data_IF_721497857663
#
_entry.id   IF_721497857663
#
_cell.length_a   1.000
_cell.length_b   1.000
_cell.length_c   1.000
_cell.angle_alpha   90.00
_cell.angle_beta   90.00
_cell.angle_gamma   90.00
#
_symmetry.space_group_name_H-M   'P 1'
#
loop_
_entity.id
_entity.type
_entity.pdbx_description
1 polymer ?
#
# COMPACT_ATOMS: atom_id res chain seq x y z
N UNK A 1 7.67 -5.14 12.66
CA UNK A 1 7.23 -5.32 13.91
C UNK A 1 6.91 -6.35 14.58
N UNK A 2 7.74 -7.37 13.74
CA UNK A 2 8.52 -8.71 13.95
C UNK A 2 8.86 -8.37 14.85
N UNK A 3 9.84 -7.99 15.16
CA UNK A 3 10.19 -7.91 16.92
C UNK A 3 9.53 -7.72 18.08
N UNK A 4 9.66 -7.88 19.19
CA UNK A 4 8.88 -8.59 20.34
C UNK A 4 8.58 -6.51 20.58
N UNK A 5 9.58 -5.67 20.62
CA UNK A 5 9.82 -4.30 20.89
C UNK A 5 8.23 -3.95 20.00
N UNK A 6 8.52 -4.14 18.66
CA UNK A 6 8.01 -3.37 17.24
C UNK A 6 6.48 -4.39 17.41
N UNK A 7 6.02 -5.46 17.76
CA UNK A 7 4.90 -5.75 18.15
C UNK A 7 4.08 -5.37 18.93
N UNK A 8 4.94 -4.82 20.75
CA UNK A 8 4.31 -4.03 21.43
C UNK A 8 3.86 -2.92 20.78
N UNK A 9 4.45 -2.14 19.93
CA UNK A 9 4.45 -0.80 19.29
C UNK A 9 3.30 -1.45 18.12
N UNK A 10 3.65 -1.97 17.10
CA UNK A 10 2.08 -2.08 16.41
C UNK A 10 0.49 -2.80 16.95
N UNK A 11 0.74 -3.62 17.60
CA UNK A 11 -0.43 -3.55 18.22
C UNK A 11 -1.50 -2.25 19.17
N UNK A 12 -0.34 -1.37 19.84
CA UNK A 12 -0.76 -0.38 20.18
C UNK A 12 -1.66 0.90 19.72
N UNK A 13 -0.71 1.25 18.62
CA UNK A 13 -0.67 2.08 17.02
C UNK A 13 -1.69 1.59 16.42
N UNK A 14 -1.71 0.38 15.86
CA UNK A 14 -3.04 -0.12 15.37
C UNK A 14 -4.21 -1.12 14.98
N UNK A 15 -4.22 -1.23 16.54
CA UNK A 15 -5.07 -1.90 16.92
C UNK A 15 -5.82 -1.34 18.56
N UNK A 16 -5.10 -1.04 19.95
CA UNK A 16 -5.66 -0.24 20.54
C UNK A 16 -5.94 1.25 20.01
N UNK A 17 -5.61 2.19 19.11
CA UNK A 17 -5.53 2.93 18.90
C UNK A 17 -7.01 3.42 18.40
N UNK A 18 -7.30 3.03 17.05
CA UNK A 18 -8.28 2.53 16.16
C UNK A 18 -9.43 2.53 17.41
N UNK A 19 -9.06 1.09 18.32
CA UNK A 19 -10.34 0.94 19.18
C UNK A 19 -10.85 2.22 19.98
N UNK A 20 -9.82 2.63 20.70
CA UNK A 20 -10.07 3.85 21.41
C UNK A 20 -10.90 5.00 20.84
N UNK A 21 -10.13 4.91 19.37
CA UNK A 21 -11.31 6.32 18.83
C UNK A 21 -12.41 5.64 18.12
N UNK A 22 -12.60 5.01 17.59
CA UNK A 22 -13.90 4.11 17.43
C UNK A 22 -14.97 4.07 18.69
N UNK A 23 -14.66 3.73 19.37
CA UNK A 23 -15.52 3.88 20.46
C UNK A 23 -15.80 5.88 21.06
N UNK A 24 -14.60 6.34 20.84
CA UNK A 24 -14.98 7.73 21.17
C UNK A 24 -15.91 8.43 20.31
N UNK A 25 -15.54 8.34 18.82
CA UNK A 25 -16.36 8.53 17.65
C UNK A 25 -18.28 7.86 17.54
N UNK A 26 -18.13 7.04 18.59
CA UNK A 26 -19.25 6.26 18.07
C UNK A 26 -20.11 6.83 19.47
N UNK A 27 -19.89 7.19 20.76
CA UNK A 27 -20.40 8.07 21.53
C UNK A 27 -20.26 9.27 21.53
N UNK A 28 -19.85 10.25 20.68
CA UNK A 28 -20.08 11.08 20.30
C UNK A 28 -20.97 11.98 18.59
N UNK A 29 -21.26 10.50 18.66
CA UNK A 29 -21.74 10.97 16.59
C UNK A 29 -20.67 11.15 16.05
N UNK A 30 -19.29 10.61 16.10
CA UNK A 30 -18.23 11.40 14.91
C UNK A 30 -18.19 10.52 13.72
N UNK A 31 -18.04 10.98 12.97
CA UNK A 31 -17.51 10.36 11.72
C UNK A 31 -16.57 9.68 11.62
N UNK A 32 -15.70 8.47 11.59
CA UNK A 32 -14.63 7.99 11.83
C UNK A 32 -13.75 7.92 10.27
N UNK A 33 -12.80 8.53 9.84
CA UNK A 33 -11.69 7.52 9.21
C UNK A 33 -10.48 7.08 9.08
N UNK A 34 -10.31 5.87 8.76
CA UNK A 34 -9.71 4.84 9.22
C UNK A 34 -9.12 4.46 7.99
N UNK A 35 -7.51 4.67 7.66
CA UNK A 35 -6.50 4.32 6.68
C UNK A 35 -6.25 2.47 7.44
N UNK A 36 -6.25 1.87 6.07
CA UNK A 36 -6.19 0.33 6.42
C UNK A 36 -4.90 -0.20 5.52
N UNK A 37 -4.98 -1.30 5.10
CA UNK A 37 -3.84 -1.90 4.48
C UNK A 37 -4.11 -3.49 3.39
N UNK A 38 -4.13 -3.49 2.50
CA UNK A 38 -4.12 -4.90 1.71
C UNK A 38 -3.40 -5.79 2.84
N UNK A 39 -2.45 -5.94 3.25
CA UNK A 39 -1.66 -6.56 4.10
C UNK A 39 -2.61 -7.46 5.28
N UNK A 40 -4.34 -6.95 5.37
CA UNK A 40 -5.38 -7.63 6.09
C UNK A 40 -5.58 -8.79 5.67
N UNK A 41 -5.12 -8.96 4.03
CA UNK A 41 -5.10 -10.70 3.53
C UNK A 41 -4.13 -10.80 3.34
N UNK A 42 -4.27 -12.15 3.12
CA UNK A 42 -3.24 -13.19 2.97
C UNK A 42 -2.24 -13.09 1.28
N UNK A 43 -3.22 -12.83 0.23
CA UNK A 43 -2.78 -12.65 -0.99
C UNK A 43 -2.68 -13.94 -2.13
N UNK A 44 -2.96 -14.64 -1.78
CA UNK A 44 -3.74 -15.54 -2.35
C UNK A 44 -4.88 -15.80 -3.09
N UNK A 45 -5.82 -14.65 -3.18
CA UNK A 45 -6.76 -14.01 -4.60
C UNK A 45 -5.60 -12.98 -5.14
N UNK A 46 -5.91 -12.89 -6.65
CA UNK A 46 -5.73 -12.42 -7.75
C UNK A 46 -6.19 -10.96 -7.49
N UNK A 47 -7.26 -10.93 -6.92
CA UNK A 47 -7.46 -9.53 -6.41
C UNK A 47 -8.40 -9.38 -5.51
N UNK A 48 -8.06 -9.01 -4.12
CA UNK A 48 -9.08 -8.97 -2.64
C UNK A 48 -10.58 -8.22 -2.75
N UNK A 49 -11.25 -8.36 -2.00
CA UNK A 49 -12.20 -7.48 -2.27
C UNK A 49 -12.70 -6.86 -0.27
N UNK A 50 -13.64 -5.72 -0.03
CA UNK A 50 -13.95 -5.69 0.76
C UNK A 50 -14.47 -6.41 1.60
N UNK A 51 -15.84 -8.04 1.38
CA UNK A 51 -16.69 -8.49 1.98
C UNK A 51 -15.59 -9.77 1.98
N UNK A 52 -14.55 -9.74 1.60
CA UNK A 52 -13.36 -10.81 1.77
C UNK A 52 -13.10 -11.36 3.07
N UNK A 53 -13.35 -12.29 3.82
CA UNK A 53 -12.49 -12.48 5.45
C UNK A 53 -11.01 -12.44 5.74
N UNK A 54 -10.93 -11.27 6.74
CA UNK A 54 -9.20 -11.41 7.21
C UNK A 54 -9.17 -12.44 7.21
N UNK A 55 -7.37 -12.61 7.06
CA UNK A 55 -6.39 -13.93 6.82
C UNK A 55 -4.95 -13.25 6.32
N UNK A 56 -4.38 -11.92 7.64
CA UNK A 56 -3.42 -11.34 7.67
C UNK A 56 -2.10 -12.43 7.89
N UNK A 57 -0.95 -12.22 6.90
CA UNK A 57 -0.03 -13.34 6.78
C UNK A 57 1.10 -12.80 7.84
N UNK A 58 1.22 -11.42 8.25
CA UNK A 58 2.08 -10.88 9.08
C UNK A 58 1.95 -9.78 10.51
N UNK A 59 2.51 -10.25 11.54
CA UNK A 59 2.55 -9.49 12.57
C UNK A 59 1.47 -7.81 12.13
N UNK A 60 2.50 -7.02 11.50
CA UNK A 60 1.61 -5.85 10.99
C UNK A 60 0.23 -6.25 10.39
N UNK A 61 0.14 -6.50 9.24
CA UNK A 61 -1.51 -7.26 8.89
C UNK A 61 -2.54 -7.69 9.97
N UNK A 62 -1.97 -8.58 10.99
CA UNK A 62 -2.95 -9.02 12.31
C UNK A 62 -3.31 -7.67 12.80
N UNK A 63 -2.48 -6.61 12.96
CA UNK A 63 -2.55 -5.35 13.62
C UNK A 63 -3.69 -4.42 13.22
N UNK A 64 -3.26 -4.57 12.44
CA UNK A 64 -4.65 -3.70 10.65
C UNK A 64 -5.72 -4.54 10.94
N UNK A 65 -6.06 -5.65 10.87
CA UNK A 65 -7.36 -6.29 10.30
C UNK A 65 -7.64 -6.09 11.69
N UNK A 66 -6.79 -6.35 12.71
CA UNK A 66 -7.61 -6.07 14.51
C UNK A 66 -8.22 -4.54 14.89
N UNK A 67 -7.79 -3.63 14.36
CA UNK A 67 -7.68 -2.37 13.93
C UNK A 67 -8.88 -2.38 12.86
N UNK A 68 -9.41 -2.74 12.03
CA UNK A 68 -10.19 -2.90 10.84
C UNK A 68 -11.50 -3.38 11.96
N UNK A 69 -11.78 -4.23 12.73
CA UNK A 69 -12.82 -5.12 13.28
C UNK A 69 -13.18 -3.88 14.45
N UNK A 70 -12.47 -3.31 15.06
CA UNK A 70 -12.57 -2.44 16.08
C UNK A 70 -13.45 -1.37 15.54
N UNK A 71 -12.78 -0.84 14.59
CA UNK A 71 -13.12 0.39 13.74
C UNK A 71 -14.61 0.08 12.82
N UNK A 72 -14.92 -1.23 12.82
CA UNK A 72 -16.33 -1.72 11.96
C UNK A 72 -17.30 -1.33 13.28
N UNK A 73 -17.01 -1.76 14.50
CA UNK A 73 -17.90 -1.54 15.47
C UNK A 73 -18.72 -0.20 15.54
N UNK A 74 -17.94 1.08 14.72
CA UNK A 74 -18.08 2.44 15.12
C UNK A 74 -19.61 2.76 13.97
N UNK A 75 -20.97 3.20 14.22
CA UNK A 75 -21.93 2.87 13.34
C UNK A 75 -21.35 4.03 11.99
N UNK A 76 -20.43 4.95 12.03
CA UNK A 76 -19.99 6.06 11.57
C UNK A 76 -18.91 6.15 10.93
N UNK A 77 -19.40 5.25 10.45
CA UNK A 77 -17.03 5.15 10.29
C UNK A 77 -16.55 4.42 7.75
N UNK A 78 -15.60 5.00 7.92
CA UNK A 78 -15.08 4.89 6.71
C UNK A 78 -13.59 3.97 6.81
N UNK A 79 -13.45 2.54 6.23
CA UNK A 79 -12.22 1.93 6.20
C UNK A 79 -11.89 2.86 4.93
N UNK A 80 -10.43 2.56 4.92
CA UNK A 80 -9.90 2.83 3.30
C UNK A 80 -8.90 2.16 3.17
N UNK A 81 -8.91 1.21 2.70
CA UNK A 81 -7.95 -0.10 2.76
C UNK A 81 -6.80 0.43 0.97
N UNK A 82 -5.35 0.45 1.28
CA UNK A 82 -4.58 0.63 0.26
C UNK A 82 -3.37 -0.15 0.24
N UNK A 83 -2.33 -0.29 -1.32
CA UNK A 83 -1.38 -0.87 -1.30
C UNK A 83 -0.77 0.03 -1.57
N UNK A 84 0.76 -0.43 -1.61
CA UNK A 84 2.16 0.17 -2.12
C UNK A 84 2.10 2.22 -2.11
N UNK A 85 1.48 2.66 -0.93
CA UNK A 85 1.64 4.08 -0.78
C UNK A 85 2.70 4.74 -1.42
N UNK A 86 2.59 6.14 -1.79
CA UNK A 86 3.38 6.51 -2.91
C UNK A 86 3.00 8.01 -2.29
N UNK A 87 3.69 8.78 -2.02
CA UNK A 87 3.82 10.53 -1.52
C UNK A 87 4.95 10.91 -1.32
N UNK A 88 4.78 12.30 -0.50
CA UNK A 88 5.97 13.22 -0.51
C UNK A 88 7.04 13.17 0.66
N UNK A 89 7.16 12.10 1.37
CA UNK A 89 7.95 11.56 2.41
C UNK A 89 9.14 10.63 1.22
N UNK A 90 9.71 9.30 1.81
CA UNK A 90 10.54 8.73 1.72
C UNK A 90 9.71 7.28 1.32
N UNK A 91 10.04 7.04 -0.41
CA UNK A 91 9.18 5.82 -0.84
C UNK A 91 9.90 5.15 -1.71
N UNK A 92 9.14 4.19 -2.36
CA UNK A 92 9.99 3.20 -3.40
C UNK A 92 10.41 3.92 -4.92
N UNK A 93 9.40 4.57 -5.28
CA UNK A 93 9.20 5.81 -6.37
C UNK A 93 11.00 6.12 -6.52
N UNK A 94 11.37 7.41 -5.21
CA UNK A 94 11.82 8.23 -5.20
C UNK A 94 13.63 7.24 -4.49
N UNK A 95 13.16 6.11 -3.96
CA UNK A 95 14.79 5.33 -3.81
C UNK A 95 15.19 5.04 -5.07
N UNK A 96 13.92 4.17 -6.12
CA UNK A 96 14.31 3.80 -7.99
C UNK A 96 14.80 4.51 -8.33
N UNK A 97 14.75 5.56 -8.21
CA UNK A 97 14.81 6.72 -9.22
C UNK A 97 16.24 7.22 -8.54
N UNK A 98 16.67 7.31 -7.72
CA UNK A 98 18.22 7.69 -6.93
C UNK A 98 19.08 6.71 -7.26
N UNK A 99 18.54 5.32 -7.19
CA UNK A 99 19.53 4.42 -7.39
C UNK A 99 19.33 4.34 -9.01
N UNK A 100 18.82 4.28 -10.15
CA UNK A 100 18.80 4.67 -11.89
C UNK A 100 19.71 5.66 -11.73
N UNK A 101 19.68 6.91 -11.01
CA UNK A 101 21.03 7.98 -11.45
C UNK A 101 21.97 7.56 -10.69
N UNK A 102 22.04 6.89 -9.57
CA UNK A 102 23.85 6.26 -9.54
C UNK A 102 24.43 5.31 -10.67
N UNK A 103 23.44 4.14 -11.29
CA UNK A 103 23.35 3.32 -12.05
C UNK A 103 24.29 3.93 -13.26
N UNK A 104 23.35 5.10 -13.50
CA UNK A 104 23.49 6.04 -14.84
C UNK A 104 25.25 7.12 -14.60
N UNK A 105 25.04 6.91 -13.37
CA UNK A 105 27.21 7.87 -12.75
C UNK A 105 28.21 7.10 -13.74
N UNK A 106 28.79 7.39 -14.14
CA UNK A 106 30.05 6.48 -15.06
C UNK A 106 31.25 6.11 -13.26
N UNK A 107 31.10 7.64 -13.01
CA UNK A 107 31.71 7.25 -11.39
C UNK A 107 31.49 6.26 -10.18
N UNK A 108 30.00 6.03 -10.47
CA UNK A 108 29.40 5.19 -9.37
C UNK A 108 29.74 4.27 -9.64
N UNK A 109 30.02 2.68 -8.64
CA UNK A 109 30.46 1.12 -8.78
C UNK A 109 28.99 0.17 -8.97
N UNK A 110 27.72 1.12 -9.03
CA UNK A 110 26.49 0.54 -8.65
C UNK A 110 26.07 -0.41 -10.25
N UNK A 111 26.26 -0.80 -11.04
CA UNK A 111 25.48 -1.36 -12.55
C UNK A 111 24.47 -1.58 -12.33
N UNK A 112 24.06 -2.34 -11.45
CA UNK A 112 22.46 -2.93 -11.33
C UNK A 112 21.92 -3.21 -9.89
N UNK A 113 20.18 -2.94 -10.16
CA UNK A 113 19.66 -3.27 -8.78
C UNK A 113 18.91 -4.80 -9.00
N UNK A 114 18.90 -5.60 -7.86
CA UNK A 114 17.97 -6.29 -7.50
C UNK A 114 16.49 -6.10 -7.38
N UNK A 115 15.23 -6.42 -7.63
CA UNK A 115 14.26 -6.05 -7.01
C UNK A 115 13.23 -7.44 -7.11
N UNK A 116 12.18 -7.29 -6.26
CA UNK A 116 11.44 -8.56 -6.17
C UNK A 116 10.46 -8.59 -7.13
N UNK A 117 10.34 -9.65 -7.81
CA UNK A 117 9.38 -9.75 -8.69
C UNK A 117 7.98 -10.62 -8.47
N UNK A 118 7.75 -11.23 -7.75
CA UNK A 118 6.54 -12.42 -7.14
C UNK A 118 5.75 -11.62 -6.01
N UNK A 119 6.30 -10.33 -6.34
CA UNK A 119 4.79 -9.30 -5.41
C UNK A 119 3.86 -8.69 -6.19
N UNK A 120 2.87 -8.57 -6.23
CA UNK A 120 2.55 -7.98 -7.63
C UNK A 120 0.91 -7.12 -6.82
N UNK A 121 0.74 -6.03 -7.53
CA UNK A 121 -0.33 -4.94 -6.78
C UNK A 121 -0.22 -3.68 -7.69
N UNK A 122 -0.50 -2.66 -7.03
CA UNK A 122 -0.65 -1.31 -7.54
C UNK A 122 -0.14 -0.57 -6.69
N UNK A 123 0.29 0.79 -7.55
CA UNK A 123 0.74 1.89 -6.36
C UNK A 123 -0.55 2.74 -6.15
N UNK A 124 -0.10 3.31 -5.02
CA UNK A 124 -1.62 3.89 -4.40
C UNK A 124 -0.65 5.53 -4.15
N UNK A 125 -1.40 6.96 -4.74
CA UNK A 125 -0.77 8.01 -4.49
C UNK A 125 -1.69 8.74 -3.33
N UNK A 126 -0.90 9.16 -2.46
CA UNK A 126 -1.39 9.87 -1.13
C UNK A 126 -2.37 10.55 -1.51
N UNK A 127 -2.36 11.93 -2.84
CA UNK A 127 -2.79 12.64 -3.28
C UNK A 127 -4.65 12.02 -3.83
N UNK A 128 -4.39 11.32 -3.98
CA UNK A 128 -5.62 10.34 -5.36
C UNK A 128 -6.39 9.77 -3.54
N UNK A 129 -5.85 9.05 -2.73
CA UNK A 129 -6.35 8.65 -1.10
C UNK A 129 -6.80 9.43 -1.17
N UNK A 130 -6.28 10.82 -0.67
CA UNK A 130 -6.87 12.26 -0.06
C UNK A 130 -8.25 12.35 -0.74
N UNK A 131 -8.43 12.43 -2.34
CA UNK A 131 -9.57 12.68 -2.45
C UNK A 131 -10.74 11.30 -2.67
N UNK A 132 -10.75 10.62 -2.83
CA UNK A 132 -11.09 9.25 -2.22
C UNK A 132 -12.28 9.26 -1.20
N UNK A 133 -10.94 9.97 -0.18
CA UNK A 133 -11.82 10.32 1.34
C UNK A 133 -12.34 11.17 1.48
N UNK A 134 -12.07 12.20 0.94
CA UNK A 134 -13.17 13.46 0.68
C UNK A 134 -13.96 13.47 -0.12
N UNK A 135 -14.03 12.73 -0.95
CA UNK A 135 -15.12 12.48 -1.79
C UNK A 135 -16.31 11.84 -0.80
N UNK A 136 -16.23 10.36 -0.34
CA UNK A 136 -16.71 9.54 0.95
C UNK A 136 -17.55 10.33 1.25
N UNK A 137 -16.64 11.64 2.30
CA UNK A 137 -17.27 12.00 3.66
C UNK A 137 -18.17 13.50 2.46
N UNK A 138 -17.84 13.63 1.44
CA UNK A 138 -18.52 15.14 0.78
C UNK A 138 -20.09 14.60 0.31
N UNK A 139 -20.33 13.65 -0.10
CA UNK A 139 -21.14 13.11 -0.96
C UNK A 139 -22.50 11.82 0.24
N UNK A 140 -21.47 12.14 1.11
CA UNK A 140 -21.95 10.97 2.52
C UNK A 140 -22.34 9.90 1.83
N UNK A 141 -21.28 8.89 1.44
CA UNK A 141 -21.39 7.91 0.58
C UNK A 141 -21.80 6.66 1.80
N UNK A 142 -22.29 5.24 1.93
CA UNK A 142 -22.84 4.40 2.55
C UNK A 142 -21.38 4.20 3.49
N UNK A 143 -21.64 4.06 4.93
CA UNK A 143 -20.74 3.88 6.06
C UNK A 143 -19.70 2.46 5.58
N UNK A 144 -18.86 2.03 5.77
CA UNK A 144 -18.54 1.07 5.74
C UNK A 144 -16.69 1.08 5.38
N UNK A 145 -16.37 -0.24 4.71
CA UNK A 145 -14.61 -0.18 4.25
C UNK A 145 -14.92 -0.03 2.88
N UNK A 146 -13.66 0.36 1.85
CA UNK A 146 -13.83 0.96 0.00
C UNK A 146 -12.38 0.72 0.27
N UNK A 147 -12.10 -0.51 -0.43
CA UNK A 147 -10.59 -0.33 -1.22
C UNK A 147 -10.22 0.88 -2.18
N UNK A 148 -9.08 1.51 -1.94
CA UNK A 148 -8.27 2.68 -2.24
C UNK A 148 -7.08 2.08 -2.83
N UNK A 149 -7.04 1.92 -3.96
CA UNK A 149 -5.33 1.82 -4.82
C UNK A 149 -5.49 2.67 -6.11
N UNK A 150 -4.56 2.60 -6.69
CA UNK A 150 -4.46 3.37 -8.30
C UNK A 150 -5.47 2.36 -8.87
N UNK A 151 -5.54 2.80 -9.87
CA UNK A 151 -6.23 1.56 -10.71
C UNK A 151 -5.20 1.43 -12.04
N UNK A 152 -5.66 0.38 -13.57
CA UNK A 152 -4.39 -0.06 -14.42
C UNK A 152 -4.41 -1.36 -13.75
N UNK A 153 -3.18 -1.49 -14.43
CA UNK A 153 -2.31 -3.06 -14.31
C UNK A 153 -1.93 -3.62 -13.00
N UNK A 154 -2.19 -4.76 -12.90
CA UNK A 154 -1.33 -5.30 -11.88
C UNK A 154 0.01 -5.22 -12.25
N UNK A 155 0.95 -4.65 -11.50
CA UNK A 155 2.47 -5.02 -11.93
C UNK A 155 3.25 -5.47 -10.69
N UNK A 156 4.66 -6.27 -10.49
CA UNK A 156 5.29 -6.76 -9.53
C UNK A 156 6.68 -5.59 -9.45
N UNK A 157 6.80 -5.10 -8.07
CA UNK A 157 7.67 -4.40 -7.99
C UNK A 157 8.95 -4.24 -9.00
N UNK A 158 9.44 -5.19 -9.57
CA UNK A 158 10.62 -5.02 -10.95
C UNK A 158 10.02 -4.49 -11.74
N UNK A 159 8.85 -4.56 -12.34
CA UNK A 159 8.01 -3.67 -13.22
C UNK A 159 8.18 -2.17 -12.96
N UNK A 160 7.75 -1.83 -11.75
CA UNK A 160 7.37 -0.76 -11.44
C UNK A 160 9.15 -0.34 -10.70
N UNK A 161 9.82 -0.73 -10.77
CA UNK A 161 11.27 -0.45 -10.90
C UNK A 161 12.08 -0.21 -12.42
N UNK A 162 11.39 -0.65 -13.40
CA UNK A 162 11.83 -1.02 -14.55
C UNK A 162 11.37 0.66 -15.20
N UNK A 163 10.20 1.04 -15.07
CA UNK A 163 9.11 1.84 -15.52
C UNK A 163 9.57 3.22 -14.78
N UNK A 164 10.74 3.37 -13.15
CA UNK A 164 11.38 4.40 -12.59
C UNK A 164 12.21 4.27 -13.42
N UNK A 165 13.18 3.52 -13.79
CA UNK A 165 14.76 3.32 -14.25
C UNK A 165 14.59 3.49 -15.79
N UNK A 166 13.80 3.66 -16.60
CA UNK A 166 13.16 3.39 -18.03
C UNK A 166 12.74 5.24 -17.91
N UNK A 167 11.89 5.92 -17.49
CA UNK A 167 11.58 7.38 -17.41
C UNK A 167 12.43 8.62 -16.79
N UNK A 168 13.36 8.15 -16.04
CA UNK A 168 14.76 8.68 -15.65
C UNK A 168 15.77 8.79 -16.57
N UNK A 169 15.87 7.87 -16.82
CA UNK A 169 17.67 7.56 -17.15
C UNK A 169 17.84 6.86 -18.71
N UNK A 170 16.64 5.82 -19.15
CA UNK A 170 16.28 5.46 -19.96
C UNK A 170 17.42 3.68 -20.38
N UNK A 171 17.39 3.63 -18.50
CA UNK A 171 18.02 2.10 -17.81
C UNK A 171 17.85 1.45 -17.17
N UNK A 172 15.78 0.83 -17.63
CA UNK A 172 15.18 0.03 -17.16
C UNK A 172 15.69 -1.54 -17.12
N UNK A 173 16.47 -1.45 -18.10
CA UNK A 173 17.43 -2.90 -18.63
C UNK A 173 18.28 -3.36 -17.02
N UNK A 174 18.68 -2.08 -16.67
CA UNK A 174 19.32 -2.61 -15.35
C UNK A 174 18.86 -2.87 -14.20
N UNK A 175 17.47 -3.08 -14.35
CA UNK A 175 16.71 -3.40 -13.10
C UNK A 175 16.63 -5.88 -12.97
N UNK A 176 17.13 -6.00 -12.34
CA UNK A 176 17.06 -7.45 -12.33
C UNK A 176 16.22 -7.96 -11.37
N UNK A 177 15.44 -8.56 -12.23
CA UNK A 177 13.88 -9.59 -11.17
C UNK A 177 14.69 -10.76 -10.13
N UNK A 178 14.32 -10.45 -9.18
CA UNK A 178 14.52 -12.02 -8.17
C UNK A 178 13.11 -12.57 -7.63
N UNK A 179 13.19 -13.38 -6.96
CA UNK A 179 11.95 -13.65 -5.67
C UNK A 179 11.91 -13.49 -4.38
N UNK A 180 10.72 -12.91 -3.70
CA UNK A 180 10.84 -12.16 -2.42
C UNK A 180 12.09 -13.69 -1.79
N UNK A 181 11.91 -14.94 -1.92
CA UNK A 181 13.16 -16.22 -1.40
C UNK A 181 14.49 -15.87 -1.76
N UNK A 182 14.80 -14.84 -2.84
CA UNK A 182 16.01 -15.07 -3.29
C UNK A 182 16.84 -13.41 -2.78
N UNK A 183 15.97 -12.74 -2.47
CA UNK A 183 15.65 -11.15 -2.19
C UNK A 183 16.33 -11.34 -0.26
N UNK A 184 15.18 -11.98 0.63
CA UNK A 184 15.43 -12.10 1.40
C UNK A 184 16.69 -13.38 1.84
N UNK A 185 17.10 -14.21 1.51
CA UNK A 185 17.69 -15.70 1.06
C UNK A 185 19.26 -15.39 2.48
N UNK A 186 19.61 -13.98 2.46
CA UNK A 186 20.64 -13.80 3.23
C UNK A 186 20.25 -12.78 4.67
N UNK A 187 19.46 -12.78 4.81
CA UNK A 187 18.47 -11.48 5.97
C UNK A 187 18.92 -12.15 7.52
N UNK A 188 19.62 -11.24 8.08
CA UNK A 188 19.51 -11.97 9.63
C UNK A 188 18.93 -11.30 10.60
N UNK A 189 17.90 -12.27 10.71
CA UNK A 189 16.65 -11.69 11.65
C UNK A 189 15.55 -12.56 10.96
N UNK A 190 14.17 -11.97 11.78
CA UNK A 190 12.68 -12.24 11.28
C UNK A 190 12.23 -11.67 9.93
N UNK A 191 11.98 -12.28 8.72
CA UNK A 191 11.57 -11.42 7.51
C UNK A 191 9.78 -11.60 7.88
N UNK A 192 9.31 -10.11 7.53
CA UNK A 192 8.06 -10.25 7.57
C UNK A 192 7.35 -10.87 6.63
N UNK A 193 6.24 -11.81 6.55
CA UNK A 193 5.64 -12.42 5.88
C UNK A 193 4.73 -11.36 4.26
N UNK A 194 4.22 -11.53 3.01
CA UNK A 194 3.97 -10.58 2.03
C UNK A 194 3.04 -11.61 1.06
N UNK A 195 2.27 -10.95 1.36
CA UNK A 195 1.30 -11.19 0.31
C UNK A 195 1.98 -11.06 -1.04
N UNK A 196 1.47 -12.10 -2.18
CA UNK A 196 2.02 -11.98 -3.27
C UNK A 196 1.15 -11.44 -4.16
N UNK A 197 -0.13 -11.19 -3.59
CA UNK A 197 -1.17 -10.49 -4.13
C UNK A 197 -1.84 -9.51 -3.25
N UNK A 198 -1.60 -7.72 -3.86
CA UNK A 198 -1.71 -7.16 -3.29
C UNK A 198 -3.27 -6.04 -3.60
N UNK A 199 -3.34 -6.64 -5.14
CA UNK A 199 -4.43 -5.95 -5.44
C UNK A 199 -5.45 -5.56 -4.93
N UNK A 200 -6.50 -4.42 -4.97
CA UNK A 200 -7.70 -4.36 -4.49
C UNK A 200 -8.92 -4.19 -5.64
N UNK A 201 -9.72 -4.26 -5.34
CA UNK A 201 -10.92 -4.34 -5.80
C UNK A 201 -11.77 -2.73 -5.90
N UNK A 202 -12.24 -2.22 -7.05
CA UNK A 202 -12.48 -0.44 -7.00
C UNK A 202 -13.98 -0.56 -7.52
N UNK A 203 -14.62 -1.65 -7.39
CA UNK A 203 -15.76 -1.64 -7.75
C UNK A 203 -17.11 -0.65 -6.51
N UNK A 204 -16.52 -0.74 -5.14
CA UNK A 204 -17.15 0.00 -3.96
C UNK A 204 -17.05 1.15 -4.22
N UNK A 205 -16.07 1.74 -4.36
CA UNK A 205 -15.47 2.90 -4.71
C UNK A 205 -16.02 3.36 -5.45
N UNK A 206 -15.83 2.97 -6.75
CA UNK A 206 -16.45 3.52 -8.40
C UNK A 206 -18.02 3.47 -8.25
N UNK A 207 -18.92 2.41 -7.18
CA UNK A 207 -20.53 2.41 -7.46
C UNK A 207 -20.92 3.59 -6.76
N UNK A 208 -20.03 4.70 -5.78
CA UNK A 208 -20.20 6.27 -4.79
C UNK A 208 -19.78 6.80 -5.52
N UNK A 209 -19.36 6.77 -7.21
CA UNK A 209 -19.26 7.80 -8.18
C UNK A 209 -17.52 8.41 -8.22
N UNK A 210 -16.58 7.33 -7.51
CA UNK A 210 -15.26 8.26 -7.26
C UNK A 210 -14.48 6.99 -8.07
N UNK A 211 -13.70 7.20 -8.93
CA UNK A 211 -13.06 6.52 -10.22
C UNK A 211 -11.55 7.12 -9.71
N UNK A 212 -10.63 5.91 -8.73
CA UNK A 212 -9.40 6.03 -8.84
C UNK A 212 -8.33 6.05 -9.82
N UNK A 213 -8.00 7.37 -10.57
CA UNK A 213 -6.66 7.49 -11.81
C UNK A 213 -5.96 6.10 -11.72
N UNK A 214 -5.30 5.69 -12.90
CA UNK A 214 -4.12 5.14 -13.77
C UNK A 214 -3.11 5.14 -12.61
N UNK A 215 -2.64 4.46 -12.10
CA UNK A 215 -1.22 4.63 -11.52
C UNK A 215 0.39 5.08 -12.02
N UNK A 216 -0.49 4.31 -13.57
CA UNK A 216 0.84 4.35 -14.64
C UNK A 216 0.91 5.92 -15.14
N UNK A 217 0.12 6.41 -15.24
CA UNK A 217 -0.21 7.97 -15.54
C UNK A 217 0.02 8.60 -14.56
N UNK A 218 0.04 8.33 -13.12
CA UNK A 218 0.17 8.89 -12.01
C UNK A 218 1.47 8.94 -11.43
N UNK A 219 2.16 7.68 -11.97
CA UNK A 219 3.72 7.69 -11.99
C UNK A 219 4.35 8.74 -12.73
N UNK A 220 4.09 8.61 -13.70
CA UNK A 220 4.59 9.84 -14.92
C UNK A 220 4.96 11.26 -14.30
N UNK A 221 3.63 11.34 -14.17
CA UNK A 221 3.23 12.69 -13.30
C UNK A 221 3.58 12.81 -11.70
N UNK A 222 4.14 12.26 -11.15
CA UNK A 222 5.15 12.19 -10.03
C UNK A 222 6.56 12.19 -10.08
N UNK A 223 7.42 11.50 -10.95
CA UNK A 223 8.46 11.36 -11.68
C UNK A 223 8.88 13.00 -12.26
N UNK A 224 8.02 13.38 -12.99
CA UNK A 224 7.66 14.97 -13.29
C UNK A 224 8.06 16.42 -12.02
N UNK A 225 7.58 15.86 -11.26
CA UNK A 225 8.26 16.67 -9.57
C UNK A 225 9.27 16.10 -8.75
N UNK A 226 10.09 15.15 -9.19
CA UNK A 226 11.21 14.51 -8.51
C UNK A 226 12.40 15.80 -9.43
#
# INVERSE_FOLDING_TARGET
AETPEGRVTAWKANATGPALLARTCAEHGITLVHVSSDYVFDGTAEVHTEDEPLSPLSVYGQTKAAGDIAVAGCPRHYIMRSSWVIGEGHNFVKTMKALSDRVADPDDKLDQVTVVDDQLGRLTFTRDMARAIFHVLGTHAPYGTYDCTGSGAVKSWADIARAVFEAANGNGDKVVPVSTADYYGGAEGPVAPRPVHSALDLSRLESVGFHMPDWEEELGEYLKTL
#
